data_IF_013866476749
#
_entry.id   IF_013866476749
#
_cell.length_a   1.000
_cell.length_b   1.000
_cell.length_c   1.000
_cell.angle_alpha   90.00
_cell.angle_beta   90.00
_cell.angle_gamma   90.00
#
_symmetry.space_group_name_H-M   'P 1'
#
loop_
_entity.id
_entity.type
_entity.pdbx_description
1 polymer ?
#
# COMPACT_ATOMS: atom_id res chain seq x y z
N UNK A 1 35.39 4.12 -11.09
CA UNK A 1 34.87 3.62 -9.62
C UNK A 1 35.73 2.21 -9.60
N UNK A 2 36.53 1.91 -8.61
CA UNK A 2 36.87 0.87 -8.14
C UNK A 2 35.73 0.16 -8.04
N UNK A 3 35.07 -1.00 -8.74
CA UNK A 3 34.74 -1.88 -8.44
C UNK A 3 35.10 -2.91 -7.37
N UNK A 4 34.46 -2.03 -6.07
CA UNK A 4 34.65 -3.07 -4.98
C UNK A 4 32.88 -3.71 -4.90
N UNK A 5 33.05 -4.33 -5.98
CA UNK A 5 31.83 -5.45 -6.59
C UNK A 5 32.59 -6.37 -5.04
N UNK A 6 31.75 -6.62 -3.78
CA UNK A 6 32.12 -7.44 -3.31
C UNK A 6 31.76 -8.66 -3.44
N UNK A 7 32.98 -9.79 -3.07
CA UNK A 7 33.20 -11.17 -3.66
C UNK A 7 31.84 -11.62 -3.49
N UNK A 8 31.03 -11.87 -2.78
CA UNK A 8 29.73 -11.99 -2.94
C UNK A 8 29.01 -11.60 -3.91
N UNK A 9 29.13 -10.19 -4.20
CA UNK A 9 28.12 -9.92 -5.66
C UNK A 9 28.47 -10.41 -6.86
N UNK A 10 29.86 -10.63 -7.42
CA UNK A 10 30.29 -11.39 -8.74
C UNK A 10 29.94 -12.78 -7.87
N UNK A 11 30.08 -13.61 -7.48
CA UNK A 11 29.39 -14.81 -6.88
C UNK A 11 27.73 -15.09 -7.38
N UNK A 12 27.08 -14.24 -7.24
CA UNK A 12 25.53 -13.84 -6.99
C UNK A 12 25.31 -13.72 -8.62
N UNK A 13 26.23 -12.70 -9.44
CA UNK A 13 25.60 -12.48 -11.22
C UNK A 13 26.06 -13.52 -11.51
N UNK A 14 27.55 -14.24 -11.33
CA UNK A 14 27.45 -15.43 -12.04
C UNK A 14 26.94 -16.67 -11.63
N UNK A 15 26.06 -17.29 -10.35
CA UNK A 15 25.12 -18.02 -10.78
C UNK A 15 23.94 -17.44 -11.09
N UNK A 16 23.56 -16.13 -10.80
CA UNK A 16 22.23 -15.63 -11.61
C UNK A 16 21.88 -16.01 -12.83
N UNK A 17 23.34 -15.61 -13.56
CA UNK A 17 23.10 -15.53 -15.14
C UNK A 17 23.02 -17.27 -15.80
N UNK A 18 23.32 -18.25 -15.03
CA UNK A 18 23.19 -20.02 -14.87
C UNK A 18 21.52 -20.17 -14.88
N UNK A 19 21.12 -19.09 -14.39
CA UNK A 19 19.61 -19.35 -13.85
C UNK A 19 18.84 -18.90 -14.52
N UNK A 20 19.11 -17.61 -14.94
CA UNK A 20 18.09 -16.74 -15.58
C UNK A 20 18.81 -16.47 -16.64
N UNK A 21 18.20 -17.45 -17.44
CA UNK A 21 18.88 -17.73 -19.39
C UNK A 21 18.08 -16.54 -19.89
N UNK A 22 16.96 -15.80 -19.46
CA UNK A 22 16.67 -14.77 -20.32
C UNK A 22 16.89 -13.33 -19.94
N UNK A 23 17.51 -13.17 -19.13
CA UNK A 23 18.18 -11.63 -18.70
C UNK A 23 16.82 -10.93 -18.27
N UNK A 24 15.67 -11.81 -17.14
CA UNK A 24 14.33 -10.76 -17.05
C UNK A 24 14.94 -10.41 -15.65
N UNK A 25 16.02 -10.44 -15.07
CA UNK A 25 16.28 -9.79 -13.62
C UNK A 25 15.73 -10.26 -12.38
N UNK A 26 14.88 -11.46 -12.86
CA UNK A 26 14.00 -12.25 -11.62
C UNK A 26 14.21 -13.53 -11.95
N UNK A 27 14.23 -14.07 -11.07
CA UNK A 27 13.88 -16.15 -11.11
C UNK A 27 12.51 -16.15 -10.09
N UNK A 28 11.86 -17.05 -10.73
CA UNK A 28 10.72 -18.31 -9.59
C UNK A 28 11.12 -18.72 -8.71
N UNK A 29 10.47 -18.56 -7.37
CA UNK A 29 11.14 -19.11 -5.96
C UNK A 29 10.67 -20.66 -6.50
N UNK A 30 10.11 -21.38 -7.32
CA UNK A 30 10.35 -22.66 -7.17
C UNK A 30 12.11 -23.03 -8.08
N UNK A 31 12.61 -22.18 -8.73
CA UNK A 31 13.87 -21.73 -9.50
C UNK A 31 15.10 -21.54 -8.39
N UNK A 32 14.30 -21.38 -7.38
CA UNK A 32 15.29 -20.73 -5.91
C UNK A 32 16.60 -21.84 -5.57
N UNK A 33 16.21 -23.05 -5.03
CA UNK A 33 16.70 -24.15 -5.01
C UNK A 33 18.09 -24.56 -6.13
N UNK A 34 17.50 -24.47 -7.04
CA UNK A 34 18.72 -24.39 -8.09
C UNK A 34 19.89 -23.26 -8.14
N UNK A 35 18.76 -21.83 -7.66
CA UNK A 35 20.17 -20.85 -7.45
C UNK A 35 21.07 -21.50 -6.44
N UNK A 36 20.88 -21.82 -5.18
CA UNK A 36 21.57 -22.16 -4.05
C UNK A 36 22.40 -22.96 -4.69
N UNK A 37 22.06 -23.85 -5.28
CA UNK A 37 23.49 -25.10 -5.93
C UNK A 37 24.12 -24.71 -6.92
N UNK A 38 24.08 -24.17 -7.78
CA UNK A 38 24.66 -22.87 -8.70
C UNK A 38 25.85 -22.18 -7.57
N UNK A 39 25.50 -21.58 -6.75
CA UNK A 39 25.98 -20.66 -5.95
C UNK A 39 26.94 -21.87 -5.47
N UNK A 40 26.47 -23.02 -5.03
CA UNK A 40 27.36 -23.73 -4.08
C UNK A 40 28.86 -24.88 -5.29
N UNK A 41 28.19 -25.02 -6.38
CA UNK A 41 29.01 -25.42 -7.49
C UNK A 41 29.81 -24.24 -7.52
N UNK A 42 29.65 -23.58 -7.81
CA UNK A 42 30.85 -21.54 -7.91
C UNK A 42 31.67 -21.62 -6.78
N UNK A 43 31.34 -22.11 -5.77
CA UNK A 43 32.13 -21.86 -4.32
C UNK A 43 33.42 -23.14 -4.41
N UNK A 44 32.63 -24.39 -4.68
CA UNK A 44 33.27 -25.09 -4.69
C UNK A 44 34.12 -25.55 -5.72
N UNK A 45 34.13 -24.66 -6.51
CA UNK A 45 34.99 -24.70 -7.63
C UNK A 45 36.58 -24.20 -7.55
N UNK A 46 37.60 -24.93 -6.71
CA UNK A 46 38.76 -24.55 -6.39
C UNK A 46 39.13 -24.85 -5.14
N UNK A 47 37.93 -25.95 -4.43
CA UNK A 47 38.10 -27.16 -3.24
C UNK A 47 37.69 -28.50 -3.04
N UNK A 48 38.48 -29.06 -3.34
CA UNK A 48 38.01 -30.65 -3.15
C UNK A 48 37.00 -31.06 -2.22
N UNK A 49 36.67 -30.39 -1.42
CA UNK A 49 35.76 -30.86 -0.22
C UNK A 49 34.47 -29.98 -0.31
N UNK A 50 33.33 -30.68 -1.13
CA UNK A 50 31.85 -29.68 -0.96
C UNK A 50 31.81 -28.94 -0.04
N UNK A 51 31.45 -27.82 0.11
CA UNK A 51 31.13 -26.73 1.13
C UNK A 51 29.35 -27.07 0.92
N UNK A 52 29.27 -26.96 2.52
CA UNK A 52 27.54 -27.25 2.36
C UNK A 52 27.63 -25.57 2.50
N UNK A 53 27.47 -24.61 1.77
CA UNK A 53 27.06 -23.25 1.69
C UNK A 53 26.08 -22.96 2.37
N UNK A 54 24.79 -23.71 2.91
CA UNK A 54 24.04 -23.86 4.07
C UNK A 54 23.65 -25.12 4.59
N UNK A 55 23.33 -24.61 5.99
CA UNK A 55 23.38 -25.16 7.36
C UNK A 55 21.80 -26.61 6.26
N UNK A 56 22.16 -28.03 6.75
CA UNK A 56 20.80 -28.70 6.02
C UNK A 56 19.03 -28.26 6.34
N UNK A 57 19.22 -27.54 7.46
CA UNK A 57 17.96 -26.69 7.80
C UNK A 57 17.74 -25.19 6.64
N UNK A 58 18.69 -24.76 6.64
CA UNK A 58 18.74 -23.54 5.91
C UNK A 58 18.66 -24.06 3.78
N UNK A 59 18.35 -25.14 3.58
CA UNK A 59 18.25 -25.89 2.88
C UNK A 59 16.86 -26.17 2.43
N UNK A 60 16.36 -27.13 3.92
CA UNK A 60 14.89 -27.16 3.76
C UNK A 60 14.00 -26.44 4.14
N UNK A 61 14.44 -24.92 4.71
CA UNK A 61 13.81 -23.77 4.48
C UNK A 61 13.41 -23.28 3.15
N UNK A 62 14.83 -23.42 2.44
CA UNK A 62 14.43 -22.97 1.09
C UNK A 62 13.67 -23.52 0.28
N UNK A 63 13.86 -25.14 0.37
CA UNK A 63 12.95 -26.08 -0.52
C UNK A 63 11.02 -25.85 -0.22
N UNK A 64 11.37 -25.76 1.22
CA UNK A 64 9.68 -25.62 1.69
C UNK A 64 9.14 -23.83 1.11
N UNK A 65 10.05 -22.79 0.69
CA UNK A 65 9.44 -21.63 0.73
C UNK A 65 9.08 -21.69 -0.93
N UNK A 66 9.93 -22.38 -1.83
CA UNK A 66 10.13 -23.23 -3.19
C UNK A 66 8.77 -23.58 -3.48
N UNK A 67 8.37 -24.89 -2.93
CA UNK A 67 6.81 -25.49 -2.87
C UNK A 67 5.80 -24.53 -2.59
N UNK A 68 5.80 -23.72 -1.49
CA UNK A 68 4.49 -23.37 -0.81
C UNK A 68 4.60 -21.34 -2.03
N UNK A 69 5.77 -21.50 -2.52
CA UNK A 69 5.42 -20.04 -3.20
C UNK A 69 6.15 -19.89 -4.83
N UNK A 70 6.26 -21.05 -5.64
CA UNK A 70 6.51 -21.38 -6.94
C UNK A 70 6.23 -20.32 -7.83
N UNK A 71 5.42 -19.83 -7.72
CA UNK A 71 5.33 -18.64 -8.73
C UNK A 71 5.48 -17.22 -8.41
N UNK A 72 6.23 -17.34 -6.78
CA UNK A 72 6.65 -15.91 -6.37
C UNK A 72 8.02 -15.04 -7.18
N UNK A 73 7.53 -14.30 -7.35
CA UNK A 73 9.40 -13.80 -8.14
C UNK A 73 9.94 -12.98 -7.61
N UNK A 74 11.24 -13.47 -7.59
CA UNK A 74 12.59 -12.83 -6.86
C UNK A 74 13.24 -12.32 -7.37
N UNK A 75 13.44 -10.57 -7.53
CA UNK A 75 14.48 -9.96 -7.78
C UNK A 75 15.62 -10.10 -7.73
N UNK A 76 16.46 -9.90 -8.83
CA UNK A 76 18.12 -9.66 -8.21
C UNK A 76 18.15 -9.25 -7.18
N UNK A 77 18.09 -7.33 -7.02
CA UNK A 77 18.32 -6.87 -5.47
C UNK A 77 17.62 -7.07 -4.72
N UNK A 78 16.35 -7.67 -4.57
CA UNK A 78 15.49 -8.23 -3.34
C UNK A 78 16.45 -9.45 -2.74
N UNK A 79 16.65 -10.48 -3.68
CA UNK A 79 17.45 -11.81 -3.12
C UNK A 79 17.87 -11.88 -1.95
N UNK A 80 18.72 -10.54 -1.60
CA UNK A 80 19.45 -10.58 -0.21
C UNK A 80 18.86 -10.37 1.19
N UNK A 81 18.09 -9.65 0.94
CA UNK A 81 16.73 -9.64 2.09
C UNK A 81 15.52 -10.61 2.13
N UNK A 82 15.12 -11.30 0.82
CA UNK A 82 14.76 -12.73 1.57
C UNK A 82 15.92 -14.07 1.46
N UNK A 83 16.55 -14.04 1.10
CA UNK A 83 18.29 -14.60 1.52
C UNK A 83 18.17 -14.93 3.43
N UNK A 84 18.27 -13.38 4.02
CA UNK A 84 18.60 -13.27 5.41
C UNK A 84 17.17 -13.44 6.28
N UNK A 85 16.07 -13.04 5.11
CA UNK A 85 14.70 -13.70 5.95
C UNK A 85 14.72 -15.01 6.03
N UNK A 86 15.13 -15.84 5.31
CA UNK A 86 14.93 -17.17 5.34
C UNK A 86 15.57 -17.69 6.16
N UNK A 87 16.63 -17.35 6.29
CA UNK A 87 18.13 -18.18 6.73
C UNK A 87 18.58 -17.70 8.12
N UNK A 88 18.10 -16.31 8.39
CA UNK A 88 18.65 -15.45 9.21
C UNK A 88 19.96 -15.26 9.01
N UNK A 89 20.75 -15.21 8.16
CA UNK A 89 22.19 -14.77 7.91
C UNK A 89 22.14 -13.65 6.51
N UNK A 90 23.16 -12.67 6.36
CA UNK A 90 23.54 -12.14 5.09
C UNK A 90 23.91 -13.03 4.46
N UNK A 91 23.66 -12.90 3.08
CA UNK A 91 24.58 -13.74 2.10
C UNK A 91 26.14 -13.51 1.93
N UNK A 92 26.28 -11.80 2.11
CA UNK A 92 28.05 -11.51 2.95
C UNK A 92 29.09 -12.50 3.58
N UNK A 93 27.99 -12.39 5.02
CA UNK A 93 28.62 -13.30 5.97
C UNK A 93 28.73 -14.57 5.38
N UNK A 94 27.35 -15.52 5.03
CA UNK A 94 27.80 -16.83 4.35
C UNK A 94 28.81 -16.71 3.41
N UNK A 95 29.20 -16.03 2.32
CA UNK A 95 30.06 -16.10 1.75
C UNK A 95 31.28 -15.76 1.98
N UNK A 96 31.36 -15.01 3.19
CA UNK A 96 32.90 -14.55 4.02
C UNK A 96 33.41 -15.34 4.91
N UNK A 97 32.48 -16.73 5.50
CA UNK A 97 32.49 -17.00 6.15
C UNK A 97 33.42 -19.11 5.45
N UNK A 98 32.73 -18.92 4.34
CA UNK A 98 33.40 -19.75 3.37
C UNK A 98 34.92 -19.35 2.68
N UNK A 99 36.16 -19.39 3.01
CA UNK A 99 37.04 -19.41 2.57
C UNK A 99 37.41 -19.47 0.97
N UNK A 100 37.07 -18.37 0.07
CA UNK A 100 37.25 -18.37 -1.21
C UNK A 100 38.07 -17.71 -1.48
N UNK A 101 38.97 -18.48 -1.80
CA UNK A 101 40.10 -18.02 -2.86
C UNK A 101 40.21 -17.44 -3.68
N UNK A 102 40.09 -16.01 -3.72
CA UNK A 102 40.20 -14.76 -4.76
C UNK A 102 40.77 -15.24 -6.22
N UNK A 103 41.25 -16.27 -6.37
CA UNK A 103 41.78 -16.65 -7.83
C UNK A 103 41.01 -16.83 -8.94
N UNK A 104 39.39 -17.62 -8.37
CA UNK A 104 38.93 -18.22 -9.82
C UNK A 104 38.43 -16.65 -10.03
N UNK A 105 38.01 -15.51 -9.38
CA UNK A 105 37.61 -14.71 -10.27
C UNK A 105 38.26 -13.37 -10.84
N UNK A 106 39.57 -13.93 -11.36
CA UNK A 106 40.52 -13.15 -12.08
C UNK A 106 40.37 -13.92 -13.56
N UNK A 107 40.04 -15.65 -14.15
CA UNK A 107 40.21 -15.73 -14.79
C UNK A 107 38.99 -15.52 -15.88
N UNK A 108 38.10 -14.78 -15.62
CA UNK A 108 37.57 -14.23 -16.47
C UNK A 108 36.72 -12.87 -16.95
N UNK A 109 38.10 -12.27 -16.41
CA UNK A 109 38.37 -10.96 -16.91
C UNK A 109 38.98 -10.47 -18.02
N UNK A 110 40.48 -11.36 -18.24
CA UNK A 110 40.77 -11.63 -19.69
C UNK A 110 40.51 -12.05 -20.98
N UNK A 111 40.23 -10.84 -21.37
CA UNK A 111 40.65 -10.92 -22.61
C UNK A 111 42.18 -11.19 -22.84
N UNK A 112 42.93 -11.30 -24.57
CA UNK A 112 43.90 -11.99 -24.39
C UNK A 112 45.01 -10.70 -24.77
N UNK A 113 46.45 -10.90 -24.07
CA UNK A 113 47.36 -9.84 -24.46
C UNK A 113 47.32 -8.21 -24.22
N UNK A 114 48.34 -7.85 -23.30
CA UNK A 114 49.65 -7.64 -24.10
C UNK A 114 50.43 -7.66 -22.77
N UNK A 115 51.11 -7.71 -22.30
CA UNK A 115 52.68 -7.35 -21.55
C UNK A 115 52.76 -6.48 -20.49
N UNK A 116 52.90 -7.24 -19.37
CA UNK A 116 53.60 -6.36 -17.76
C UNK A 116 55.12 -6.31 -18.31
N UNK A 117 54.96 -4.60 -17.70
CA UNK A 117 56.42 -4.34 -17.95
C UNK A 117 56.25 -2.83 -16.15
N UNK A 118 57.25 -3.45 -15.57
CA UNK A 118 57.31 -2.74 -13.82
C UNK A 118 57.21 -1.27 -14.01
N UNK A 119 56.49 -0.83 -12.99
CA UNK A 119 56.72 0.02 -11.81
C UNK A 119 58.06 0.81 -12.07
N UNK A 120 57.59 2.44 -12.54
CA UNK A 120 58.43 3.52 -12.47
C UNK A 120 57.43 4.47 -11.44
N UNK A 121 58.35 5.23 -10.18
CA UNK A 121 57.89 5.97 -9.70
C UNK A 121 57.25 7.70 -10.49
N UNK A 122 56.06 7.51 -10.99
CA UNK A 122 55.76 8.82 -11.89
C UNK A 122 55.10 10.00 -11.05
N UNK A 123 56.08 11.44 -10.51
CA UNK A 123 55.66 12.13 -10.16
C UNK A 123 54.58 13.01 -10.89
N UNK A 124 53.13 12.91 -9.82
CA UNK A 124 52.37 12.87 -10.66
C UNK A 124 52.11 14.60 -10.97
N UNK A 125 52.05 14.77 -12.24
CA UNK A 125 51.69 15.87 -12.91
C UNK A 125 50.23 16.53 -11.76
N UNK A 126 50.26 18.15 -11.42
CA UNK A 126 49.32 18.45 -11.44
C UNK A 126 47.85 18.29 -11.97
N UNK A 127 48.36 18.15 -13.28
CA UNK A 127 47.11 17.97 -13.73
C UNK A 127 46.32 16.81 -13.72
N UNK A 128 47.26 15.96 -13.31
CA UNK A 128 46.11 14.63 -12.63
C UNK A 128 45.60 14.80 -11.68
N UNK A 129 46.60 15.65 -10.57
CA UNK A 129 45.63 15.90 -9.48
C UNK A 129 44.05 16.80 -9.62
N UNK A 130 44.18 17.50 -10.44
CA UNK A 130 42.66 18.29 -10.86
C UNK A 130 41.63 17.66 -11.14
N UNK A 131 42.14 16.22 -12.00
CA UNK A 131 41.06 15.55 -12.85
C UNK A 131 40.71 14.43 -11.78
N UNK A 132 41.23 14.23 -11.10
CA UNK A 132 40.85 13.52 -9.82
C UNK A 132 40.03 14.25 -8.87
N UNK A 133 40.16 15.47 -8.47
CA UNK A 133 39.78 16.51 -7.60
C UNK A 133 38.18 16.70 -8.20
N UNK A 134 38.52 16.47 -9.65
CA UNK A 134 36.81 17.43 -10.23
C UNK A 134 35.70 15.96 -10.23
N UNK A 135 36.80 14.70 -10.21
CA UNK A 135 35.54 13.78 -10.11
C UNK A 135 34.85 13.42 -8.79
N UNK A 136 36.12 13.89 -7.63
CA UNK A 136 35.67 13.68 -6.24
C UNK A 136 34.61 14.66 -6.44
N UNK A 137 34.56 15.68 -6.62
CA UNK A 137 33.36 16.75 -6.39
C UNK A 137 32.34 16.17 -7.60
N UNK A 138 32.11 15.91 -8.31
CA UNK A 138 31.01 14.84 -9.11
C UNK A 138 30.72 13.71 -8.26
N UNK A 139 31.53 13.40 -8.10
CA UNK A 139 31.13 12.15 -7.04
C UNK A 139 30.48 12.14 -5.51
N UNK A 140 31.10 13.37 -4.89
CA UNK A 140 30.29 14.19 -4.05
C UNK A 140 29.20 14.84 -4.08
N UNK A 141 28.67 15.56 -4.98
CA UNK A 141 27.57 16.08 -5.55
C UNK A 141 26.24 15.08 -6.00
N UNK A 142 27.28 13.79 -6.64
CA UNK A 142 26.25 12.51 -7.06
C UNK A 142 25.54 12.12 -5.18
N UNK A 143 26.53 11.38 -4.71
CA UNK A 143 25.95 11.19 -3.33
C UNK A 143 25.06 12.15 -2.61
N UNK A 144 25.42 13.26 -2.61
CA UNK A 144 24.53 13.86 -1.95
C UNK A 144 23.29 14.10 -2.58
N UNK A 145 22.96 13.83 -3.99
CA UNK A 145 21.40 14.46 -4.43
C UNK A 145 21.13 12.76 -4.53
N UNK A 146 21.90 11.73 -3.85
CA UNK A 146 20.88 10.74 -4.09
C UNK A 146 20.65 10.58 -2.36
N UNK A 147 21.69 11.31 -1.28
CA UNK A 147 21.12 11.34 0.47
C UNK A 147 19.30 12.02 -0.57
N UNK A 148 19.70 12.94 -0.65
CA UNK A 148 18.52 13.89 -0.39
C UNK A 148 17.12 13.19 -1.07
N UNK A 149 17.11 12.24 -2.27
CA UNK A 149 16.09 11.22 -2.59
C UNK A 149 15.94 10.25 -1.66
N UNK A 150 16.85 9.86 -0.99
CA UNK A 150 16.25 8.60 0.19
C UNK A 150 15.49 9.45 1.45
N UNK A 151 16.24 10.92 1.61
CA UNK A 151 15.47 11.60 2.63
C UNK A 151 14.04 11.66 2.11
N UNK A 152 13.88 12.44 0.92
CA UNK A 152 12.24 12.60 0.44
C UNK A 152 11.70 11.21 0.42
N UNK A 153 12.31 10.36 -0.26
CA UNK A 153 11.13 8.75 0.21
C UNK A 153 11.18 8.64 1.59
N UNK A 154 12.27 8.61 2.58
CA UNK A 154 12.14 8.55 4.03
C UNK A 154 10.81 9.14 4.26
N UNK A 155 10.51 10.54 3.96
CA UNK A 155 9.53 11.33 4.49
C UNK A 155 8.34 11.15 4.17
N UNK A 156 7.76 10.55 2.98
CA UNK A 156 6.76 9.91 2.49
C UNK A 156 6.46 8.88 3.13
N UNK A 157 7.58 8.04 3.77
CA UNK A 157 7.06 6.29 3.79
C UNK A 157 6.87 7.13 5.56
N UNK A 158 7.38 8.15 6.34
CA UNK A 158 6.86 8.48 7.52
C UNK A 158 5.68 8.89 7.45
N UNK A 159 4.91 9.78 6.47
CA UNK A 159 3.56 10.55 6.55
C UNK A 159 2.91 9.42 6.05
N UNK A 160 2.67 8.32 5.34
CA UNK A 160 2.44 7.14 5.24
C UNK A 160 2.33 6.19 6.42
N UNK A 161 3.06 6.22 7.24
CA UNK A 161 3.08 5.47 8.43
C UNK A 161 2.09 6.26 9.24
N UNK A 162 2.06 7.86 10.09
CA UNK A 162 1.62 8.41 10.57
C UNK A 162 0.02 8.33 10.27
N UNK A 163 -0.10 7.91 8.58
CA UNK A 163 -1.81 7.84 8.45
C UNK A 163 -1.96 6.83 8.55
N UNK A 164 -1.18 5.49 8.50
CA UNK A 164 -1.87 4.25 8.79
C UNK A 164 -2.37 3.76 10.06
N UNK A 165 -1.24 4.49 11.17
CA UNK A 165 -1.21 4.74 12.58
C UNK A 165 -2.53 5.12 12.96
N UNK A 166 -2.75 6.57 12.29
CA UNK A 166 -4.19 7.30 13.26
C UNK A 166 -5.38 6.12 12.08
N UNK A 167 -5.52 5.97 10.94
CA UNK A 167 -6.89 4.73 10.68
C UNK A 167 -6.44 3.61 11.35
N UNK A 168 -5.46 3.04 12.07
CA UNK A 168 -5.03 2.37 13.42
C UNK A 168 -6.52 2.47 14.66
N UNK A 169 -6.07 3.48 15.26
CA UNK A 169 -6.73 3.86 15.94
C UNK A 169 -8.42 4.18 15.89
N UNK A 170 -8.20 5.12 14.83
CA UNK A 170 -9.85 5.34 14.27
C UNK A 170 -11.00 3.65 14.33
N UNK A 171 -9.95 2.82 13.74
CA UNK A 171 -10.68 0.84 13.24
C UNK A 171 -10.74 0.78 15.26
N UNK A 172 -9.97 0.80 16.29
CA UNK A 172 -9.45 0.48 17.58
C UNK A 172 -10.96 0.97 18.53
N UNK A 173 -11.14 2.69 18.29
CA UNK A 173 -12.08 3.40 18.84
C UNK A 173 -13.58 2.68 18.56
N UNK A 174 -13.35 2.76 16.65
CA UNK A 174 -14.86 2.11 17.02
C UNK A 174 -15.22 0.55 17.53
N UNK A 175 -13.91 -0.64 17.00
CA UNK A 175 -14.35 -1.58 17.34
C UNK A 175 -14.53 -1.36 18.80
N UNK A 176 -13.72 -0.53 20.07
CA UNK A 176 -14.05 -0.53 21.11
C UNK A 176 -16.00 0.15 21.92
N UNK A 177 -16.31 0.96 20.35
CA UNK A 177 -17.61 1.51 20.76
C UNK A 177 -18.41 0.39 20.72
N UNK A 178 -18.18 -0.38 19.68
CA UNK A 178 -19.36 -2.05 19.22
C UNK A 178 -18.94 -2.38 20.51
N UNK A 179 -17.74 -2.86 20.89
CA UNK A 179 -17.68 -3.98 21.95
C UNK A 179 -18.59 -3.22 23.40
N UNK A 180 -18.58 -2.21 23.31
CA UNK A 180 -19.28 -1.23 24.41
C UNK A 180 -20.99 -1.89 24.35
N UNK A 181 -21.26 -1.30 22.95
CA UNK A 181 -22.46 -1.40 22.54
C UNK A 181 -23.19 -3.05 22.63
N UNK A 182 -22.23 -3.60 22.20
CA UNK A 182 -22.43 -4.93 22.76
C UNK A 182 -23.00 -5.59 24.29
N UNK A 183 -21.83 -5.47 25.16
CA UNK A 183 -21.79 -5.31 26.29
C UNK A 183 -22.99 -4.67 26.76
N UNK A 184 -23.58 -3.54 26.80
CA UNK A 184 -24.19 -2.93 26.59
C UNK A 184 -25.75 -3.77 26.38
N UNK A 185 -26.09 -4.19 25.42
CA UNK A 185 -27.21 -5.27 25.10
C UNK A 185 -27.41 -6.47 25.50
N UNK A 186 -26.14 -7.24 25.98
CA UNK A 186 -25.74 -8.31 26.60
C UNK A 186 -26.61 -8.05 28.06
N UNK A 187 -26.35 -6.96 28.72
CA UNK A 187 -26.77 -6.73 30.24
C UNK A 187 -28.08 -6.49 30.30
N UNK A 188 -28.85 -5.88 29.07
CA UNK A 188 -30.00 -5.10 28.92
C UNK A 188 -31.27 -6.02 28.55
N UNK A 189 -30.64 -6.84 27.23
CA UNK A 189 -31.57 -7.11 26.26
C UNK A 189 -32.11 -8.69 26.59
N UNK A 190 -31.30 -9.29 27.58
CA UNK A 190 -32.35 -10.33 28.74
C UNK A 190 -33.46 -9.69 29.54
N UNK A 191 -34.10 -8.80 28.47
CA UNK A 191 -35.47 -8.84 29.25
C UNK A 191 -36.07 -10.41 29.53
N UNK A 192 -36.34 -10.67 30.75
CA UNK A 192 -36.81 -11.68 31.42
C UNK A 192 -38.21 -12.59 30.71
N UNK A 193 -38.30 -13.26 29.62
CA UNK A 193 -39.04 -14.10 29.39
C UNK A 193 -39.42 -14.89 30.71
N UNK A 194 -40.39 -13.81 31.14
CA UNK A 194 -41.68 -14.55 31.82
C UNK A 194 -43.04 -15.33 31.33
N UNK A 195 -42.86 -16.11 31.26
CA UNK A 195 -43.43 -17.09 31.12
C UNK A 195 -44.47 -17.42 32.14
N UNK A 196 -45.56 -16.27 32.59
CA UNK A 196 -46.60 -16.25 33.40
C UNK A 196 -47.74 -15.14 33.06
N UNK A 197 -48.49 -15.83 32.24
CA UNK A 197 -50.06 -15.77 32.16
C UNK A 197 -50.37 -14.43 32.89
N UNK A 198 -51.18 -13.78 32.19
CA UNK A 198 -52.78 -13.39 33.14
C UNK A 198 -52.37 -12.21 33.92
N UNK A 199 -51.05 -11.38 33.98
CA UNK A 199 -51.36 -10.21 34.63
C UNK A 199 -50.70 -9.13 33.33
N UNK A 200 -51.49 -8.63 32.37
CA UNK A 200 -51.30 -7.88 31.19
C UNK A 200 -51.86 -6.49 31.42
N UNK A 201 -52.00 -5.92 32.49
CA UNK A 201 -52.25 -4.27 31.87
C UNK A 201 -51.35 -3.40 33.07
N UNK A 202 -50.42 -3.75 33.70
CA UNK A 202 -49.81 -2.98 34.60
C UNK A 202 -48.09 -3.16 34.06
N UNK A 203 -47.44 -4.16 33.17
CA UNK A 203 -46.03 -4.07 32.76
C UNK A 203 -45.94 -2.98 31.52
N UNK A 204 -46.89 -2.70 30.71
CA UNK A 204 -46.89 -1.85 29.55
C UNK A 204 -46.48 -0.53 29.79
N UNK A 205 -46.32 -0.19 30.85
CA UNK A 205 -46.16 1.51 31.68
C UNK A 205 -44.69 1.36 31.86
N UNK A 206 -44.29 0.06 32.49
CA UNK A 206 -42.84 -0.04 32.51
C UNK A 206 -41.64 -0.20 31.99
N UNK A 207 -42.07 -1.21 30.39
CA UNK A 207 -41.89 -1.09 29.20
C UNK A 207 -41.27 0.42 28.50
N UNK A 208 -42.52 1.24 28.80
CA UNK A 208 -42.36 2.37 27.81
C UNK A 208 -41.11 3.54 28.86
N UNK A 209 -41.48 3.08 29.83
CA UNK A 209 -39.94 3.95 30.95
C UNK A 209 -38.80 3.79 30.34
N UNK A 210 -38.59 2.40 30.39
CA UNK A 210 -37.31 1.92 29.89
C UNK A 210 -36.66 2.19 28.58
N UNK A 211 -37.52 2.15 27.70
CA UNK A 211 -37.20 2.96 26.45
C UNK A 211 -37.08 4.66 26.70
N UNK A 212 -37.76 5.26 27.04
CA UNK A 212 -37.20 5.91 27.72
C UNK A 212 -36.20 7.06 27.98
N UNK A 213 -35.57 5.96 29.07
CA UNK A 213 -34.79 6.06 29.56
C UNK A 213 -33.38 6.13 28.70
N UNK A 214 -33.49 4.96 27.64
CA UNK A 214 -32.38 4.41 26.80
C UNK A 214 -32.28 5.82 25.94
N UNK A 215 -33.37 6.25 25.68
CA UNK A 215 -33.57 7.93 24.28
C UNK A 215 -32.83 8.79 25.06
N UNK A 216 -33.31 9.05 26.42
CA UNK A 216 -32.64 10.39 27.32
C UNK A 216 -31.11 9.93 27.71
N UNK A 217 -30.54 8.63 28.20
CA UNK A 217 -29.13 8.43 28.23
C UNK A 217 -28.56 8.53 26.92
N UNK A 218 -28.74 8.09 25.55
CA UNK A 218 -28.17 8.89 24.53
C UNK A 218 -28.42 10.48 23.91
N UNK A 219 -29.10 10.68 24.24
CA UNK A 219 -29.50 12.63 24.28
C UNK A 219 -28.36 12.82 25.07
N UNK A 220 -28.47 12.42 26.29
CA UNK A 220 -27.18 12.78 27.19
C UNK A 220 -25.85 12.92 26.82
N UNK A 221 -25.76 11.57 26.15
CA UNK A 221 -24.21 11.44 25.23
C UNK A 221 -24.17 11.91 24.40
N UNK A 222 -25.17 12.20 23.34
CA UNK A 222 -24.69 13.11 22.41
C UNK A 222 -24.68 14.87 22.80
N UNK A 223 -25.76 14.96 23.85
CA UNK A 223 -24.86 16.83 24.19
C UNK A 223 -23.67 16.61 24.71
N UNK A 224 -23.37 15.55 25.66
CA UNK A 224 -21.90 15.72 26.17
C UNK A 224 -20.96 15.53 24.69
N UNK A 225 -21.12 14.59 24.02
CA UNK A 225 -20.25 14.82 23.13
C UNK A 225 -20.18 15.94 21.98
N UNK A 226 -21.13 16.57 21.75
CA UNK A 226 -21.22 18.00 21.13
C UNK A 226 -20.77 19.10 22.32
N UNK A 227 -20.75 18.83 23.54
CA UNK A 227 -20.41 19.72 24.12
C UNK A 227 -18.89 19.76 24.43
N UNK A 228 -18.40 18.77 24.12
CA UNK A 228 -16.58 18.43 24.49
C UNK A 228 -16.06 18.84 22.62
N UNK A 229 -17.08 18.56 21.64
CA UNK A 229 -16.57 18.97 20.34
C UNK A 229 -16.29 20.54 20.32
N UNK A 230 -17.20 21.57 21.08
CA UNK A 230 -17.73 22.69 21.09
C UNK A 230 -16.45 23.64 21.92
N UNK A 231 -15.82 22.47 23.35
CA UNK A 231 -15.22 23.06 24.10
C UNK A 231 -13.40 22.88 23.43
N UNK A 232 -13.49 21.77 22.60
CA UNK A 232 -12.03 21.85 21.87
C UNK A 232 -11.74 22.89 20.54
N UNK A 233 -13.18 22.94 19.90
CA UNK A 233 -12.99 23.86 18.51
C UNK A 233 -12.65 25.30 19.63
N UNK A 234 -13.64 25.89 20.59
CA UNK A 234 -13.01 26.51 21.41
C UNK A 234 -11.64 26.90 22.21
N UNK A 235 -10.93 25.90 22.55
CA UNK A 235 -9.42 25.81 22.54
C UNK A 235 -8.78 26.32 21.56
N UNK A 236 -9.19 25.70 20.00
CA UNK A 236 -8.34 25.84 19.44
C UNK A 236 -8.57 27.33 18.50
N UNK A 237 -9.93 28.06 18.74
CA UNK A 237 -9.96 29.36 18.68
C UNK A 237 -8.85 30.12 19.70
N UNK A 238 -9.25 30.02 21.10
CA UNK A 238 -8.07 30.04 22.32
C UNK A 238 -6.48 30.03 22.01
N UNK A 239 -6.12 29.18 21.09
CA UNK A 239 -5.06 28.80 20.76
C UNK A 239 -4.76 29.14 19.81
N UNK A 240 -5.68 29.87 19.02
CA UNK A 240 -5.61 30.00 17.67
C UNK A 240 -5.65 31.56 17.37
N UNK A 241 -5.00 32.65 18.24
CA UNK A 241 -4.75 33.62 17.53
C UNK A 241 -3.67 33.50 16.18
N UNK A 242 -3.08 32.14 16.05
CA UNK A 242 -2.65 32.15 14.89
C UNK A 242 -3.46 31.41 13.73
N UNK A 243 -4.49 31.00 13.84
CA UNK A 243 -5.14 30.09 12.90
C UNK A 243 -5.74 31.05 11.18
N UNK A 244 -5.95 32.31 11.68
CA UNK A 244 -6.29 33.54 10.82
C UNK A 244 -4.63 33.62 9.82
N UNK A 245 -3.62 33.06 10.33
CA UNK A 245 -2.23 33.20 8.92
C UNK A 245 -2.35 31.85 7.85
N UNK A 246 -2.92 30.68 8.33
CA UNK A 246 -3.15 29.64 7.64
C UNK A 246 -3.39 29.81 6.44
N UNK A 247 -4.84 30.40 5.78
CA UNK A 247 -5.12 31.00 4.90
C UNK A 247 -4.88 31.81 3.75
N UNK A 248 -4.06 32.57 4.12
CA UNK A 248 -3.42 33.62 3.87
C UNK A 248 -2.33 33.47 2.87
N UNK A 249 -1.36 32.85 3.79
CA UNK A 249 0.22 32.20 3.02
C UNK A 249 0.08 31.32 1.62
N UNK A 250 -0.72 31.10 1.20
CA UNK A 250 -0.71 30.11 -0.02
C UNK A 250 -1.08 31.75 -1.26
N UNK A 251 -1.08 32.61 -0.97
CA UNK A 251 -0.57 33.72 -2.50
C UNK A 251 0.76 34.36 -2.79
N UNK A 252 1.48 33.38 -1.78
CA UNK A 252 2.67 34.71 -2.27
C UNK A 252 4.25 33.33 -2.16
N UNK A 253 3.59 32.61 -3.40
CA UNK A 253 5.06 31.95 -3.80
C UNK A 253 4.54 31.69 -5.51
N UNK A 254 4.36 32.66 -6.16
CA UNK A 254 4.70 32.66 -7.30
C UNK A 254 5.91 33.48 -7.99
N UNK A 255 7.13 32.19 -7.83
CA UNK A 255 8.08 32.11 -9.06
C UNK A 255 7.29 32.84 -10.28
N UNK A 256 7.50 34.29 -10.74
CA UNK A 256 7.28 34.27 -12.04
C UNK A 256 8.43 33.12 -13.02
N UNK A 257 7.29 32.43 -13.27
CA UNK A 257 7.62 30.96 -14.87
C UNK A 257 7.53 31.50 -15.20
N UNK A 258 8.69 32.54 -16.30
CA UNK A 258 8.83 32.68 -17.19
C UNK A 258 8.33 31.33 -18.72
N UNK A 259 7.19 31.60 -18.95
CA UNK A 259 7.25 30.80 -20.63
C UNK A 259 6.79 29.64 -20.51
N UNK A 260 5.68 29.09 -19.73
CA UNK A 260 4.30 28.15 -19.57
C UNK A 260 2.98 29.00 -20.05
N UNK A 261 2.88 29.52 -20.71
CA UNK A 261 2.01 29.96 -21.86
C UNK A 261 1.00 28.95 -22.56
N UNK A 262 2.00 28.27 -23.03
CA UNK A 262 1.25 26.97 -23.70
C UNK A 262 0.82 25.59 -22.86
N UNK A 263 1.22 25.80 -22.02
CA UNK A 263 0.58 24.37 -20.50
C UNK A 263 -0.57 24.89 -19.90
N UNK A 264 -0.64 26.34 -20.23
CA UNK A 264 -2.25 26.73 -19.19
C UNK A 264 -3.30 26.65 -20.53
N UNK A 265 -2.54 26.84 -21.62
CA UNK A 265 -3.42 26.84 -22.92
C UNK A 265 -3.91 25.43 -22.91
N UNK A 266 -3.52 24.30 -22.86
CA UNK A 266 -3.43 22.77 -23.29
C UNK A 266 -4.32 22.44 -22.06
N UNK A 267 -3.99 23.06 -20.60
CA UNK A 267 -4.81 22.32 -19.56
C UNK A 267 -6.81 23.37 -19.54
N UNK A 268 -6.75 24.41 -19.98
CA UNK A 268 -7.98 25.43 -20.28
C UNK A 268 -8.73 24.30 -21.46
N UNK A 269 -8.13 23.88 -22.66
CA UNK A 269 -8.49 23.26 -23.49
C UNK A 269 -9.09 21.86 -23.38
N UNK A 270 -8.86 21.20 -22.68
CA UNK A 270 -8.86 19.81 -21.97
C UNK A 270 -10.23 20.37 -21.06
N UNK A 271 -9.88 20.69 -20.03
CA UNK A 271 -11.34 21.38 -19.18
C UNK A 271 -12.51 21.62 -19.99
N UNK A 272 -12.40 22.62 -21.05
CA UNK A 272 -13.59 23.09 -21.66
C UNK A 272 -13.72 21.56 -23.12
N UNK A 273 -13.12 20.73 -23.31
CA UNK A 273 -13.48 19.31 -23.93
C UNK A 273 -14.20 18.90 -22.94
N UNK A 274 -13.42 18.58 -21.78
CA UNK A 274 -14.81 17.61 -20.82
C UNK A 274 -16.19 18.31 -20.49
N UNK A 275 -16.36 19.55 -19.89
CA UNK A 275 -17.78 20.06 -20.04
C UNK A 275 -18.35 20.02 -21.42
N UNK A 276 -18.08 19.82 -22.91
CA UNK A 276 -18.97 19.94 -23.92
C UNK A 276 -19.11 18.69 -23.78
N UNK A 277 -18.44 18.01 -23.38
CA UNK A 277 -18.81 16.38 -23.41
C UNK A 277 -19.84 15.66 -22.70
N UNK A 278 -19.88 16.41 -21.68
CA UNK A 278 -20.39 15.83 -20.40
C UNK A 278 -22.17 16.87 -21.08
N UNK A 279 -22.24 17.76 -21.32
CA UNK A 279 -23.63 18.49 -21.71
C UNK A 279 -23.94 17.87 -23.22
N UNK A 280 -22.92 17.05 -24.33
CA UNK A 280 -23.80 16.55 -24.99
C UNK A 280 -24.13 15.22 -24.95
N UNK A 281 -23.43 14.83 -24.01
CA UNK A 281 -24.16 13.44 -22.97
C UNK A 281 -25.20 13.55 -22.13
N UNK A 282 -25.73 14.87 -21.58
CA UNK A 282 -26.66 15.18 -20.79
C UNK A 282 -28.03 15.64 -22.27
N UNK A 283 -27.64 16.30 -23.16
CA UNK A 283 -28.30 16.38 -24.20
C UNK A 283 -29.29 15.54 -24.94
N UNK A 284 -28.13 13.93 -25.18
CA UNK A 284 -28.33 12.67 -25.94
C UNK A 284 -29.59 12.33 -25.05
N UNK A 285 -28.95 12.24 -23.56
CA UNK A 285 -30.13 11.53 -22.59
C UNK A 285 -31.73 11.67 -22.43
N UNK A 286 -31.26 13.12 -22.67
CA UNK A 286 -33.33 13.90 -22.39
C UNK A 286 -33.16 14.13 -23.84
N UNK A 287 -33.00 13.79 -25.09
CA UNK A 287 -33.65 13.99 -26.19
C UNK A 287 -34.23 12.45 -26.94
N UNK A 288 -33.68 11.18 -26.06
CA UNK A 288 -34.30 10.37 -26.18
C UNK A 288 -36.10 10.14 -25.78
N UNK A 289 -36.78 10.85 -26.78
CA UNK A 289 -37.92 10.81 -26.82
C UNK A 289 -38.49 9.33 -26.99
N UNK A 290 -39.41 9.26 -25.78
CA UNK A 290 -40.11 7.89 -25.49
C UNK A 290 -40.85 7.43 -26.40
N UNK A 291 -40.21 6.42 -26.90
CA UNK A 291 -40.74 5.16 -28.04
C UNK A 291 -41.41 4.47 -26.33
N UNK A 292 -42.33 4.78 -25.50
CA UNK A 292 -42.93 4.04 -24.54
C UNK A 292 -43.46 2.61 -25.47
N UNK A 293 -43.20 1.84 -25.15
CA UNK A 293 -43.37 0.34 -25.59
C UNK A 293 -42.67 -1.00 -25.61
N UNK A 294 -40.77 -0.80 -25.55
CA UNK A 294 -40.25 -1.70 -25.01
C UNK A 294 -39.52 -1.93 -23.46
N UNK A 295 -40.18 -2.55 -22.62
CA UNK A 295 -39.65 -2.99 -21.35
C UNK A 295 -38.91 -4.12 -21.32
N UNK A 296 -37.60 -3.60 -22.12
CA UNK A 296 -36.66 -4.97 -21.74
C UNK A 296 -35.47 -4.41 -22.70
N UNK A 297 -35.17 -3.12 -23.75
CA UNK A 297 -33.78 -3.01 -24.17
C UNK A 297 -33.21 -2.26 -23.75
N UNK A 298 -31.82 -3.64 -23.28
CA UNK A 298 -30.49 -3.18 -22.52
C UNK A 298 -30.26 -1.33 -22.93
N UNK A 299 -30.06 -0.75 -22.16
CA UNK A 299 -29.43 0.39 -21.98
C UNK A 299 -27.98 0.57 -22.85
N UNK A 300 -28.14 1.43 -23.77
CA UNK A 300 -27.01 1.63 -25.24
C UNK A 300 -25.61 1.41 -24.74
N UNK A 301 -25.19 1.94 -23.58
CA UNK A 301 -24.06 2.08 -22.26
C UNK A 301 -23.59 0.74 -21.66
N UNK A 302 -24.37 -0.24 -21.30
CA UNK A 302 -23.92 -2.00 -21.20
C UNK A 302 -23.72 -2.25 -21.99
N UNK A 303 -23.82 -2.23 -23.61
CA UNK A 303 -22.72 -2.94 -24.26
C UNK A 303 -21.54 -2.31 -24.38
N UNK A 304 -21.01 -1.62 -23.27
CA UNK A 304 -19.51 -0.97 -23.87
C UNK A 304 -19.01 -1.74 -22.58
N UNK A 305 -18.13 -2.44 -22.14
CA UNK A 305 -17.30 -2.94 -20.87
C UNK A 305 -16.95 -1.68 -20.63
N UNK A 306 -16.60 -0.91 -20.49
CA UNK A 306 -15.95 0.21 -19.96
C UNK A 306 -16.81 1.28 -19.46
N UNK A 307 -18.04 1.45 -20.00
CA UNK A 307 -18.77 2.51 -19.45
C UNK A 307 -19.81 1.41 -18.40
N UNK A 308 -20.10 0.81 -18.55
CA UNK A 308 -20.58 -0.45 -17.83
C UNK A 308 -19.78 -0.26 -16.66
N UNK A 309 -18.96 -0.41 -16.59
CA UNK A 309 -18.14 -1.01 -15.49
C UNK A 309 -18.01 0.62 -14.71
N UNK A 310 -18.10 1.93 -15.11
CA UNK A 310 -18.22 3.37 -14.41
C UNK A 310 -19.51 3.49 -14.36
N UNK A 311 -20.36 2.87 -14.67
CA UNK A 311 -22.03 3.02 -14.45
C UNK A 311 -22.42 2.02 -13.18
N UNK A 312 -21.50 0.83 -13.05
CA UNK A 312 -21.95 -0.01 -11.74
C UNK A 312 -21.31 0.49 -11.16
N UNK A 313 -19.94 1.21 -10.99
CA UNK A 313 -19.27 2.04 -10.07
C UNK A 313 -20.13 2.84 -9.28
N UNK A 314 -20.72 3.98 -10.05
CA UNK A 314 -21.21 5.15 -9.76
C UNK A 314 -22.79 4.72 -9.28
N UNK A 315 -23.57 3.41 -9.46
CA UNK A 315 -24.76 3.19 -9.11
C UNK A 315 -24.64 3.01 -7.58
N UNK A 316 -23.12 1.65 -7.30
CA UNK A 316 -23.19 1.04 -6.17
C UNK A 316 -22.54 2.11 -4.99
N UNK A 317 -21.80 3.22 -5.52
CA UNK A 317 -21.71 4.52 -4.96
C UNK A 317 -23.03 5.13 -4.62
N UNK A 318 -23.83 5.51 -5.62
CA UNK A 318 -25.07 6.09 -5.00
C UNK A 318 -25.94 5.42 -4.14
N UNK A 319 -25.84 3.89 -3.95
CA UNK A 319 -26.47 3.28 -3.45
C UNK A 319 -26.32 2.91 -2.10
N UNK A 320 -24.94 3.30 -1.76
CA UNK A 320 -24.10 3.37 -0.51
C UNK A 320 -24.31 4.72 0.55
N UNK A 321 -25.22 5.54 -0.42
CA UNK A 321 -26.07 6.49 0.30
C UNK A 321 -27.26 5.39 1.13
N UNK A 322 -26.89 5.45 2.17
CA UNK A 322 -28.28 4.64 3.12
C UNK A 322 -29.59 5.67 2.79
N UNK A 323 -30.16 5.46 2.35
CA UNK A 323 -31.60 5.66 2.26
C UNK A 323 -32.20 4.75 3.70
N UNK A 324 -32.33 6.02 4.73
CA UNK A 324 -33.45 5.35 5.32
C UNK A 324 -34.78 5.43 4.85
N UNK A 325 -35.15 4.14 4.11
CA UNK A 325 -36.22 3.90 3.61
C UNK A 325 -36.77 3.44 5.10
N UNK A 326 -37.52 4.48 5.25
CA UNK A 326 -38.84 4.31 6.78
C UNK A 326 -39.02 2.89 6.45
N UNK A 327 -38.32 2.07 7.87
CA UNK A 327 -39.16 0.66 8.11
C UNK A 327 -40.57 0.70 8.29
N UNK A 328 -41.33 0.90 7.23
CA UNK A 328 -43.07 0.61 7.49
C UNK A 328 -42.76 -0.93 8.33
N UNK A 329 -43.05 -0.96 9.54
CA UNK A 329 -42.87 -2.38 10.31
C UNK A 329 -43.61 -3.52 9.93
N UNK A 330 -42.29 -4.51 9.82
CA UNK A 330 -42.24 -5.68 9.26
C UNK A 330 -43.82 -6.18 9.93
N UNK A 331 -44.34 -6.08 10.50
CA UNK A 331 -45.25 -7.03 10.98
C UNK A 331 -46.15 -7.67 9.55
N UNK A 332 -46.41 -6.90 8.69
CA UNK A 332 -47.21 -7.32 7.42
C UNK A 332 -46.56 -8.71 6.71
N UNK A 333 -45.18 -8.50 7.10
CA UNK A 333 -44.75 -10.24 6.19
C UNK A 333 -44.83 -10.98 7.52
N UNK A 334 -44.75 -10.94 8.99
CA UNK A 334 -45.19 -11.71 10.22
C UNK A 334 -46.22 -12.20 10.19
N UNK A 335 -47.10 -11.84 9.78
CA UNK A 335 -48.41 -11.84 9.69
C UNK A 335 -48.88 -12.82 8.48
N UNK A 336 -48.33 -12.00 7.12
CA UNK A 336 -48.30 -13.17 6.02
C UNK A 336 -47.67 -14.45 6.59
N UNK A 337 -46.78 -14.50 7.35
CA UNK A 337 -45.75 -16.18 7.65
C UNK A 337 -46.65 -16.99 8.78
N UNK A 338 -47.26 -15.56 10.19
CA UNK A 338 -48.17 -16.40 11.22
C UNK A 338 -49.65 -16.54 10.39
N UNK A 339 -50.23 -16.35 9.28
CA UNK A 339 -51.22 -16.98 9.18
C UNK A 339 -52.14 -16.07 9.65
N UNK A 340 -52.22 -15.05 10.12
CA UNK A 340 -52.93 -14.26 11.12
C UNK A 340 -54.26 -13.53 10.37
N UNK A 341 -55.03 -14.08 9.74
CA UNK A 341 -56.08 -13.14 8.86
C UNK A 341 -57.13 -11.80 9.73
N UNK A 342 -56.32 -10.68 9.69
CA UNK A 342 -57.61 -10.27 10.81
C UNK A 342 -58.87 -10.26 10.23
N UNK A 343 -60.10 -10.69 11.32
CA UNK A 343 -61.11 -10.53 10.69
C UNK A 343 -61.86 -9.06 11.62
#
# INVERSE_FOLDING_TARGET
MDFDKSSSSLVLDLAWNQVDKKNQDFIYAKDFPALIMSIEEILSRGQQTPLAFLSNTGKSVIDTFAREKEFFKIYRDEFKEIFHGLVGKTFKDTIEGTNVSRSVLDEQGQEPDVSTTPTRQQRSSPRKVNRLLKNLETRVASMKDELKFKDEILAEKDRELIQLTRKLSDYKDKYEFVQRQFSFYKDHGESPRRNSSESEQLNLEQNASTKHEFIISELKRKLQEQTLAISNLKEQLQRGEGAGVLYTNYSKRYNPLHNDGPMVLVLATLVFLTIILLIGSMIWVTGGKDDSNSFSQYSWWENNSLLSRIGWFFRDWSDTGVDYVNFEPSSDAYERIMGIRRI
#
